data_IF_556119727744
#
_entry.id   IF_556119727744
#
_cell.length_a   1.000
_cell.length_b   1.000
_cell.length_c   1.000
_cell.angle_alpha   90.00
_cell.angle_beta   90.00
_cell.angle_gamma   90.00
#
_symmetry.space_group_name_H-M   'P 1'
#
loop_
_entity.id
_entity.type
_entity.pdbx_description
1 polymer ?
#
# COMPACT_ATOMS: atom_id res chain seq x y z
N UNK A 1 -3.39 10.23 5.10
CA UNK A 1 -4.43 9.60 3.94
C UNK A 1 -3.24 9.61 2.97
N UNK A 2 -3.31 8.56 2.42
CA UNK A 2 -2.62 8.39 0.92
C UNK A 2 -2.26 9.29 -0.35
N UNK A 3 -1.34 8.76 -1.09
CA UNK A 3 -1.20 10.00 -2.21
C UNK A 3 -1.53 8.99 -3.31
N UNK A 4 -2.85 8.98 -3.44
CA UNK A 4 -3.18 8.70 -4.73
C UNK A 4 -3.16 9.56 -5.79
N UNK A 5 -1.89 10.17 -6.17
CA UNK A 5 -1.84 10.81 -7.34
C UNK A 5 -2.20 10.25 -8.99
N UNK A 6 -1.86 9.05 -8.83
CA UNK A 6 -2.36 8.26 -10.59
C UNK A 6 -3.66 8.22 -10.57
N UNK A 7 -4.34 8.88 -9.38
CA UNK A 7 -5.81 8.44 -9.53
C UNK A 7 -6.48 9.93 -9.98
N UNK A 8 -5.64 10.91 -9.50
CA UNK A 8 -6.69 12.02 -10.17
C UNK A 8 -6.69 12.06 -11.96
N UNK A 9 -7.48 12.84 -12.40
CA UNK A 9 -8.32 13.18 -13.51
C UNK A 9 -6.74 13.52 -14.13
N UNK A 10 -6.86 12.84 -15.61
CA UNK A 10 -6.01 13.09 -16.76
C UNK A 10 -6.29 14.41 -17.19
N UNK A 11 -6.69 15.26 -16.94
CA UNK A 11 -6.65 16.87 -17.12
C UNK A 11 -5.51 17.35 -15.91
N UNK A 12 -5.38 16.86 -15.03
CA UNK A 12 -4.00 17.97 -13.75
C UNK A 12 -2.88 16.76 -14.40
N UNK A 13 -2.53 15.77 -15.12
CA UNK A 13 -1.25 15.27 -15.19
C UNK A 13 -0.12 16.36 -15.96
N UNK A 14 -0.31 17.29 -16.84
CA UNK A 14 0.22 18.26 -16.83
C UNK A 14 0.91 19.85 -15.77
N UNK A 15 0.05 19.19 -14.62
CA UNK A 15 0.44 20.64 -13.54
C UNK A 15 1.76 19.96 -12.33
N UNK A 16 2.04 18.58 -12.89
CA UNK A 16 2.31 17.69 -11.71
C UNK A 16 4.45 18.38 -11.54
N UNK A 17 4.56 18.41 -10.32
CA UNK A 17 6.03 18.25 -10.07
C UNK A 17 6.35 17.10 -9.46
N UNK A 18 5.45 15.54 -9.87
CA UNK A 18 5.83 14.63 -9.15
C UNK A 18 5.65 13.77 -9.83
N UNK A 19 6.78 12.43 -10.34
CA UNK A 19 6.60 11.42 -10.93
C UNK A 19 5.28 10.47 -10.43
N UNK A 20 4.74 9.57 -11.58
CA UNK A 20 3.33 9.20 -11.36
C UNK A 20 3.94 7.68 -11.14
N UNK A 21 3.38 6.78 -10.38
CA UNK A 21 3.77 4.98 -10.39
C UNK A 21 3.31 4.15 -11.45
N UNK A 22 2.04 4.72 -12.02
CA UNK A 22 0.78 3.90 -12.73
C UNK A 22 1.10 4.99 -14.04
N UNK A 23 1.71 4.90 -14.47
CA UNK A 23 1.38 6.12 -16.21
C UNK A 23 0.18 5.33 -16.88
N UNK A 24 0.08 4.20 -17.02
CA UNK A 24 -0.44 3.71 -17.79
C UNK A 24 -1.92 3.45 -17.56
N UNK A 25 -2.20 3.88 -16.02
CA UNK A 25 -4.06 4.07 -15.84
C UNK A 25 -4.68 4.85 -16.82
N UNK A 26 -5.59 4.03 -17.46
CA UNK A 26 -7.32 4.83 -18.19
C UNK A 26 -8.28 5.23 -17.28
N UNK A 27 -8.89 6.35 -17.83
CA UNK A 27 -10.01 6.86 -16.93
C UNK A 27 -10.91 5.74 -16.79
N UNK A 28 -11.48 4.96 -17.20
CA UNK A 28 -12.44 3.63 -16.75
C UNK A 28 -12.05 2.75 -15.52
N UNK A 29 -10.15 2.39 -15.70
CA UNK A 29 -9.60 2.01 -14.60
C UNK A 29 -9.66 2.52 -13.39
N UNK A 30 -9.21 3.83 -13.72
CA UNK A 30 -8.96 5.09 -12.39
C UNK A 30 -10.25 5.32 -11.72
N UNK A 31 -11.33 5.11 -12.40
CA UNK A 31 -13.29 5.26 -11.99
C UNK A 31 -13.50 3.86 -11.03
N UNK A 32 -13.05 2.52 -11.38
CA UNK A 32 -13.31 1.81 -11.26
C UNK A 32 -12.55 1.90 -9.75
N UNK A 33 -11.06 1.76 -9.68
CA UNK A 33 -10.81 1.72 -8.55
C UNK A 33 -10.79 2.97 -6.96
N UNK A 34 -11.19 4.30 -7.88
CA UNK A 34 -11.98 5.02 -7.22
C UNK A 34 -13.23 4.92 -6.21
N UNK A 35 -14.15 4.02 -7.24
CA UNK A 35 -15.22 3.60 -6.37
C UNK A 35 -14.48 2.35 -5.54
N UNK A 36 -14.24 1.70 -5.82
CA UNK A 36 -13.92 0.33 -4.74
C UNK A 36 -12.96 0.71 -3.80
N UNK A 37 -12.35 1.90 -3.54
CA UNK A 37 -11.76 2.27 -2.42
C UNK A 37 -12.32 2.76 -1.79
N UNK A 38 -13.37 4.10 -2.19
CA UNK A 38 -14.17 4.72 -1.25
C UNK A 38 -15.42 3.15 -0.80
N UNK A 39 -15.64 2.12 -1.41
CA UNK A 39 -16.71 1.47 -0.64
C UNK A 39 -15.65 0.57 0.75
N UNK A 40 -14.57 0.31 -0.31
CA UNK A 40 -13.40 0.09 1.11
C UNK A 40 -13.66 0.42 2.42
N UNK A 41 -13.26 2.35 1.96
CA UNK A 41 -13.13 2.77 3.11
C UNK A 41 -14.13 3.02 3.71
N UNK A 42 -15.41 2.88 3.90
CA UNK A 42 -17.02 2.88 4.47
C UNK A 42 -16.94 1.35 5.22
N UNK A 43 -16.15 0.84 4.34
CA UNK A 43 -16.45 -1.07 5.33
C UNK A 43 -15.01 -1.10 6.24
N UNK A 44 -14.30 -0.49 6.11
CA UNK A 44 -13.21 0.00 7.38
C UNK A 44 -13.57 0.78 8.48
N UNK A 45 -14.27 2.40 7.85
CA UNK A 45 -14.69 2.42 8.67
C UNK A 45 -15.38 2.16 9.98
N UNK A 46 -16.86 1.09 9.20
CA UNK A 46 -17.91 0.17 10.21
C UNK A 46 -16.62 -1.13 11.25
N UNK A 47 -15.39 -1.10 10.83
CA UNK A 47 -15.11 -2.64 11.22
C UNK A 47 -13.52 -1.67 12.13
N UNK A 48 -13.45 -1.18 11.66
CA UNK A 48 -12.07 -0.71 12.40
C UNK A 48 -12.43 0.84 13.24
N UNK A 49 -11.66 0.61 14.90
CA UNK A 49 -11.96 1.93 15.12
C UNK A 49 -11.23 2.85 14.97
N UNK A 50 -11.77 4.27 14.53
CA UNK A 50 -11.17 5.81 14.50
C UNK A 50 -9.47 6.07 14.70
N UNK A 51 -8.43 6.24 14.12
CA UNK A 51 -7.16 6.66 14.91
C UNK A 51 -7.60 7.61 15.69
N UNK A 52 -6.21 7.23 17.04
CA UNK A 52 -6.98 8.18 18.17
C UNK A 52 -5.74 8.31 18.80
N UNK A 53 -4.66 9.12 18.14
CA UNK A 53 -2.97 9.07 18.70
C UNK A 53 -2.76 9.54 20.56
N UNK A 54 -3.88 10.49 20.73
CA UNK A 54 -3.88 10.79 22.31
C UNK A 54 -4.35 9.57 23.27
N UNK A 55 -4.97 8.63 22.53
CA UNK A 55 -5.65 7.45 23.76
C UNK A 55 -5.36 6.74 23.40
N UNK A 56 -5.20 5.69 22.16
CA UNK A 56 -5.21 4.50 21.22
C UNK A 56 -3.97 4.51 20.54
N UNK A 57 -3.70 3.59 20.64
CA UNK A 57 -3.01 2.55 19.56
C UNK A 57 -3.16 1.38 18.77
N UNK A 58 -3.90 1.97 17.61
CA UNK A 58 -4.06 0.75 16.83
C UNK A 58 -2.96 0.10 15.58
N UNK A 59 -2.40 -1.43 16.12
CA UNK A 59 -1.59 -2.51 15.54
C UNK A 59 -2.62 -3.56 14.81
N UNK A 60 -1.91 -3.47 13.65
CA UNK A 60 -1.97 -5.20 13.12
C UNK A 60 -1.15 -5.68 12.56
N UNK A 61 -1.26 -7.26 12.10
CA UNK A 61 -0.27 -8.02 11.78
C UNK A 61 -0.69 -8.54 9.74
N UNK A 62 -0.38 -8.27 9.59
CA UNK A 62 -0.59 -8.79 8.03
C UNK A 62 0.15 -9.48 7.15
N UNK A 63 -0.02 -10.73 6.71
CA UNK A 63 0.83 -11.69 5.82
C UNK A 63 -0.03 -11.15 4.44
N UNK A 64 1.25 -10.53 3.74
CA UNK A 64 0.79 -10.38 2.23
C UNK A 64 2.13 -11.19 1.25
N UNK A 65 0.78 -12.30 0.64
CA UNK A 65 1.32 -13.38 -0.21
C UNK A 65 1.98 -12.70 -1.04
N UNK A 66 3.01 -12.96 -1.60
CA UNK A 66 4.52 -13.26 -2.62
C UNK A 66 4.79 -11.88 -2.46
N UNK A 67 4.88 -10.48 -1.64
CA UNK A 67 5.20 -9.50 -1.69
C UNK A 67 6.53 -9.27 -2.06
N UNK A 68 7.01 -8.46 -3.06
CA UNK A 68 8.19 -8.75 -2.96
C UNK A 68 8.78 -9.42 -4.55
N UNK A 69 7.92 -10.66 -4.80
CA UNK A 69 8.16 -11.51 -6.26
C UNK A 69 7.27 -11.82 -7.03
N UNK A 70 6.20 -11.13 -7.03
CA UNK A 70 4.82 -10.86 -8.19
C UNK A 70 5.38 -10.01 -9.27
N UNK A 71 5.89 -10.38 -10.35
CA UNK A 71 6.15 -9.48 -11.44
C UNK A 71 4.75 -8.66 -11.47
N UNK A 72 3.53 -8.88 -11.01
CA UNK A 72 2.62 -8.46 -12.49
C UNK A 72 1.64 -8.43 -11.14
N UNK A 73 1.29 -7.77 -9.70
CA UNK A 73 0.76 -7.29 -9.01
C UNK A 73 0.04 -6.37 -9.69
N UNK A 74 -1.16 -6.07 -9.59
CA UNK A 74 -1.80 -5.11 -10.41
C UNK A 74 -1.94 -3.85 -9.63
N UNK A 75 -2.29 -2.73 -10.50
CA UNK A 75 -1.78 -1.39 -9.47
C UNK A 75 -3.54 -1.34 -8.84
N UNK A 76 -4.45 -1.82 -8.60
CA UNK A 76 -5.96 -1.55 -7.88
C UNK A 76 -4.83 -2.33 -6.44
N UNK A 77 -4.51 -3.47 -6.08
CA UNK A 77 -4.13 -4.02 -5.15
C UNK A 77 -3.16 -3.08 -4.16
N UNK A 78 -2.28 -2.38 -4.94
CA UNK A 78 -1.87 -1.62 -4.53
C UNK A 78 -2.29 -0.41 -3.47
N UNK A 79 -3.08 0.18 -4.72
CA UNK A 79 -4.08 1.26 -3.83
C UNK A 79 -5.00 0.60 -2.52
N UNK A 80 -5.32 -0.45 -2.90
CA UNK A 80 -6.43 -1.22 -1.29
C UNK A 80 -5.24 -1.56 -0.56
N UNK A 81 -3.92 -2.02 -0.72
CA UNK A 81 -3.32 -2.31 0.61
C UNK A 81 -2.45 -0.85 0.99
N UNK A 82 -2.58 0.09 0.43
CA UNK A 82 -2.44 0.98 1.31
C UNK A 82 -3.57 2.03 2.20
N UNK A 83 -4.85 1.95 1.81
CA UNK A 83 -5.57 2.43 2.20
C UNK A 83 -6.17 1.14 3.71
N UNK A 84 -5.55 0.02 3.60
CA UNK A 84 -5.68 -0.67 4.56
C UNK A 84 -4.87 -0.50 5.43
N UNK A 85 -3.61 -0.44 5.39
CA UNK A 85 -2.36 -0.19 6.33
C UNK A 85 -2.81 1.40 6.65
N UNK A 86 -3.12 1.98 6.20
CA UNK A 86 -3.45 3.73 6.54
C UNK A 86 -4.58 3.67 7.62
N UNK A 87 -5.32 2.85 7.88
CA UNK A 87 -6.48 2.61 9.19
C UNK A 87 -5.37 2.13 10.29
N UNK A 88 -4.62 1.77 10.36
CA UNK A 88 -3.38 1.50 12.15
C UNK A 88 -2.50 2.30 11.35
N UNK A 89 -1.80 2.90 12.88
CA UNK A 89 -0.59 3.01 13.29
C UNK A 89 0.31 2.76 13.39
N UNK A 90 0.56 1.52 13.60
CA UNK A 90 1.53 0.30 13.18
C UNK A 90 1.48 -1.49 12.26
N UNK A 91 1.94 -1.77 11.37
CA UNK A 91 1.59 -2.68 10.73
C UNK A 91 2.80 -3.74 10.80
N UNK A 92 3.01 -4.62 11.48
CA UNK A 92 3.51 -5.89 11.07
C UNK A 92 3.13 -6.46 9.63
N UNK A 93 3.98 -6.55 8.83
CA UNK A 93 3.67 -6.57 7.08
C UNK A 93 4.85 -8.37 6.89
N UNK A 94 3.99 -9.87 6.88
CA UNK A 94 5.19 -10.56 6.76
C UNK A 94 5.11 -11.17 5.18
N UNK A 95 6.14 -12.38 5.30
CA UNK A 95 6.32 -12.72 4.26
C UNK A 95 6.72 -11.49 2.76
N UNK A 96 7.52 -10.79 3.39
CA UNK A 96 8.04 -10.19 2.22
C UNK A 96 9.10 -10.71 1.45
N UNK A 97 9.45 -10.94 -0.03
CA UNK A 97 10.14 -11.86 -0.83
C UNK A 97 11.61 -10.87 -1.06
N UNK A 98 12.26 -11.35 -1.90
CA UNK A 98 13.14 -10.61 -1.44
C UNK A 98 13.54 -9.39 -2.80
N UNK A 99 12.43 -9.18 -3.43
CA UNK A 99 12.00 -8.04 -4.08
C UNK A 99 11.74 -6.86 -3.24
N UNK A 100 12.10 -5.97 -2.98
CA UNK A 100 12.12 -4.52 -2.50
C UNK A 100 10.84 -3.21 -3.50
N UNK A 101 10.49 -3.84 -4.65
CA UNK A 101 9.69 -3.02 -5.34
C UNK A 101 8.53 -2.82 -5.18
N UNK A 102 7.88 -4.03 -4.65
CA UNK A 102 6.76 -3.33 -4.01
C UNK A 102 6.48 -2.83 -2.92
N UNK A 103 7.58 -2.87 -1.95
CA UNK A 103 7.54 -2.03 -0.67
C UNK A 103 7.88 -0.74 -1.17
N UNK A 104 8.24 -0.16 -2.36
CA UNK A 104 8.94 0.98 -2.55
C UNK A 104 7.52 1.55 -2.87
N UNK A 105 6.55 0.67 -3.99
CA UNK A 105 5.45 1.04 -4.42
C UNK A 105 4.82 1.63 -3.42
N UNK A 106 4.42 0.48 -2.45
CA UNK A 106 3.79 0.81 -1.60
C UNK A 106 4.12 1.93 -0.45
N UNK A 107 5.35 2.46 -0.41
CA UNK A 107 5.70 3.56 0.86
C UNK A 107 5.36 4.77 0.05
N UNK A 108 5.65 4.55 -1.65
CA UNK A 108 5.41 5.89 -2.48
C UNK A 108 3.73 6.32 -2.13
N UNK A 109 2.96 5.24 -2.30
CA UNK A 109 1.62 5.53 -1.95
C UNK A 109 0.96 6.24 -0.64
N UNK A 110 1.47 5.33 0.48
CA UNK A 110 1.30 5.91 2.24
C UNK A 110 2.00 7.12 1.96
N UNK A 111 2.50 7.88 1.34
CA UNK A 111 3.64 8.91 1.46
C UNK A 111 4.21 9.25 2.57
N UNK A 112 4.76 10.84 2.99
CA UNK A 112 6.24 10.76 3.86
C UNK A 112 5.42 10.51 5.10
N UNK A 113 3.91 10.37 5.48
CA UNK A 113 3.79 10.35 6.79
C UNK A 113 4.00 8.58 7.49
N UNK A 114 4.37 7.87 6.63
CA UNK A 114 4.88 6.60 6.91
C UNK A 114 6.32 6.17 6.76
N UNK A 115 6.61 5.55 7.51
CA UNK A 115 8.20 5.02 8.00
C UNK A 115 7.88 3.72 7.83
N UNK A 116 9.42 2.60 7.43
CA UNK A 116 9.20 0.81 7.88
C UNK A 116 10.83 0.78 7.99
N UNK A 117 10.59 -0.42 9.05
CA UNK A 117 12.03 -0.96 9.25
C UNK A 117 12.23 -2.59 8.49
N UNK A 118 12.84 -2.90 7.81
CA UNK A 118 12.90 -3.88 7.47
C UNK A 118 14.05 -4.89 8.37
N UNK A 119 13.85 -6.35 8.54
CA UNK A 119 15.20 -7.38 8.84
C UNK A 119 15.53 -7.89 7.96
N UNK A 120 16.83 -8.35 7.97
CA UNK A 120 17.56 -8.97 6.91
C UNK A 120 17.01 -9.74 6.08
N UNK A 121 17.37 -10.40 5.08
CA UNK A 121 16.75 -11.97 4.42
C UNK A 121 17.34 -12.98 5.26
N UNK A 122 17.01 -13.65 5.66
CA UNK A 122 17.17 -14.98 5.72
C UNK A 122 17.92 -15.58 4.74
N UNK A 123 19.10 -15.65 5.08
CA UNK A 123 20.17 -16.85 3.70
C UNK A 123 20.31 -17.91 4.33
N UNK A 124 19.34 -18.82 4.46
CA UNK A 124 19.84 -20.58 4.38
C UNK A 124 19.01 -21.25 3.04
N UNK A 125 19.64 -22.59 2.86
CA UNK A 125 19.94 -22.97 2.18
C UNK A 125 18.08 -24.22 2.59
N UNK A 126 17.37 -23.61 3.17
CA UNK A 126 16.24 -24.61 4.00
C UNK A 126 15.27 -24.09 3.73
N UNK A 127 15.36 -22.25 3.44
CA UNK A 127 14.54 -21.59 3.63
C UNK A 127 13.72 -20.53 2.53
N UNK A 128 12.41 -20.44 2.56
CA UNK A 128 11.85 -20.18 0.84
C UNK A 128 12.12 -18.39 1.19
N UNK A 129 13.51 -17.83 0.96
CA UNK A 129 13.71 -16.62 1.24
C UNK A 129 12.67 -15.22 1.75
N UNK A 130 11.91 -15.55 2.98
CA UNK A 130 11.28 -14.95 3.46
C UNK A 130 11.80 -14.00 4.16
N UNK A 131 10.84 -12.84 4.55
CA UNK A 131 11.32 -11.80 5.41
C UNK A 131 9.98 -11.65 6.33
N UNK A 132 10.37 -12.00 7.80
CA UNK A 132 9.64 -11.59 8.85
C UNK A 132 9.60 -10.05 9.16
#
# INVERSE_FOLDING_TARGET
MPWYNDLRPQSDDKKIDYALIFPNLNNAQRKRIIQDLLLLRQDLDLKIPEKNSDRSLLLASWNLKEFGHLTKRIPDSYFFIAEIINRFDLVAVQEIKSGLDDLNILMRLLGSNWSYTITDITEGDDGNSERF
#
